data_IF_175239153941
#
_entry.id   IF_175239153941
#
_cell.length_a   1.000
_cell.length_b   1.000
_cell.length_c   1.000
_cell.angle_alpha   90.00
_cell.angle_beta   90.00
_cell.angle_gamma   90.00
#
_symmetry.space_group_name_H-M   'P 1'
#
loop_
_entity.id
_entity.type
_entity.pdbx_description
1 polymer ?
#
# COMPACT_ATOMS: atom_id res chain seq x y z
N UNK A 1 3.07 20.18 -19.06
CA UNK A 1 3.31 19.14 -18.01
C UNK A 1 4.34 19.13 -17.03
N UNK A 2 4.62 19.72 -15.60
CA UNK A 2 5.46 19.61 -14.56
C UNK A 2 6.11 18.24 -14.30
N UNK A 3 8.07 18.30 -14.10
CA UNK A 3 8.56 17.16 -13.96
C UNK A 3 8.62 16.96 -12.14
N UNK A 4 8.44 15.82 -12.16
CA UNK A 4 8.31 15.33 -10.95
C UNK A 4 9.93 15.15 -10.23
N UNK A 5 10.29 15.61 -9.22
CA UNK A 5 11.79 15.50 -9.41
C UNK A 5 12.68 14.58 -8.80
N UNK A 6 14.06 14.58 -9.62
CA UNK A 6 14.65 13.35 -9.64
C UNK A 6 15.78 13.48 -8.27
N UNK A 7 15.72 11.90 -7.69
CA UNK A 7 16.76 11.80 -6.42
C UNK A 7 17.99 11.54 -7.16
N UNK A 8 19.00 13.16 -6.30
CA UNK A 8 20.45 13.09 -6.61
C UNK A 8 20.95 12.14 -5.14
N UNK A 9 22.13 11.61 -5.70
CA UNK A 9 22.87 10.92 -4.55
C UNK A 9 23.54 11.69 -3.82
N UNK A 10 24.09 12.16 -2.75
CA UNK A 10 24.97 12.19 -1.94
C UNK A 10 25.74 11.19 -0.88
N UNK A 11 26.97 10.86 -1.58
CA UNK A 11 27.92 10.31 -0.74
C UNK A 11 29.44 11.17 -0.17
N UNK A 12 29.34 11.73 0.73
CA UNK A 12 30.83 12.01 1.51
C UNK A 12 31.55 12.15 2.62
N UNK A 13 31.27 11.43 3.91
CA UNK A 13 31.77 11.73 4.75
C UNK A 13 33.66 12.57 4.45
N UNK A 14 33.93 13.32 5.20
CA UNK A 14 35.40 13.14 6.67
C UNK A 14 35.34 13.88 7.33
N UNK A 15 35.45 13.19 8.97
CA UNK A 15 36.33 13.92 9.60
C UNK A 15 35.81 13.95 10.79
N UNK A 16 36.47 13.60 11.84
CA UNK A 16 36.92 13.75 13.56
C UNK A 16 37.41 15.13 13.88
N UNK A 17 36.30 15.66 15.30
CA UNK A 17 36.85 16.80 15.71
C UNK A 17 36.28 16.43 17.40
N UNK A 18 37.00 15.98 18.30
CA UNK A 18 37.00 16.11 19.70
C UNK A 18 36.14 17.39 20.24
N UNK A 19 35.04 17.09 20.87
CA UNK A 19 34.50 18.38 21.53
C UNK A 19 33.78 17.63 22.71
N UNK A 20 34.67 18.44 23.97
CA UNK A 20 34.56 17.78 25.28
C UNK A 20 32.96 17.69 26.02
N UNK A 21 32.16 16.55 26.77
CA UNK A 21 30.85 16.65 26.91
C UNK A 21 31.30 17.76 28.53
N UNK A 22 30.95 18.94 28.15
CA UNK A 22 30.00 19.66 29.22
C UNK A 22 28.90 19.82 29.37
N UNK A 23 28.41 18.86 30.44
CA UNK A 23 27.15 18.04 31.26
C UNK A 23 26.35 19.40 31.59
N UNK A 24 25.17 20.24 30.64
CA UNK A 24 24.27 21.21 30.62
C UNK A 24 23.21 20.35 31.40
N UNK A 25 23.06 20.27 32.74
CA UNK A 25 21.85 20.04 33.34
C UNK A 25 20.70 20.97 32.26
N UNK A 26 19.89 19.55 31.93
CA UNK A 26 18.62 20.01 30.97
C UNK A 26 17.61 21.00 32.43
N UNK A 27 17.83 21.89 32.83
CA UNK A 27 16.09 22.36 32.85
C UNK A 27 15.13 22.05 32.55
N UNK A 28 14.44 20.83 33.09
CA UNK A 28 12.88 21.55 32.59
C UNK A 28 12.30 22.74 32.48
N UNK A 29 12.36 23.08 30.60
CA UNK A 29 11.63 24.49 30.79
C UNK A 29 10.45 23.95 30.44
N UNK A 30 9.57 24.16 31.54
CA UNK A 30 8.13 23.74 31.47
C UNK A 30 7.78 24.54 30.12
N UNK A 31 6.94 23.74 29.10
CA UNK A 31 6.33 24.55 27.83
C UNK A 31 5.28 25.54 27.68
N UNK A 32 6.06 26.72 27.43
CA UNK A 32 5.10 28.12 27.19
C UNK A 32 3.73 27.07 27.26
N UNK A 33 2.16 27.60 27.91
CA UNK A 33 1.13 27.21 27.45
C UNK A 33 0.84 27.53 26.07
N UNK A 34 1.00 27.03 24.96
CA UNK A 34 0.40 27.43 23.80
C UNK A 34 -1.55 27.86 23.70
N UNK A 35 -1.71 28.36 24.00
CA UNK A 35 -3.61 28.66 23.70
C UNK A 35 -4.26 28.28 22.50
N UNK A 36 -4.91 27.79 22.12
CA UNK A 36 -5.44 27.66 20.85
C UNK A 36 -6.78 27.96 20.64
N UNK A 37 -6.96 29.12 20.04
CA UNK A 37 -8.96 29.80 20.08
C UNK A 37 -9.44 28.83 18.82
N UNK A 38 -10.29 27.72 19.99
CA UNK A 38 -11.63 27.75 18.49
C UNK A 38 -12.70 27.89 18.19
N UNK A 39 -13.73 27.43 17.22
CA UNK A 39 -14.50 27.97 16.37
C UNK A 39 -15.38 28.07 17.58
N UNK A 40 -16.49 29.01 17.67
CA UNK A 40 -17.36 28.63 18.65
C UNK A 40 -18.12 27.66 18.30
N UNK A 41 -18.82 26.84 19.24
CA UNK A 41 -19.67 25.85 19.68
C UNK A 41 -18.62 24.25 18.47
N UNK A 42 -17.29 24.29 18.41
CA UNK A 42 -16.63 23.11 18.22
C UNK A 42 -17.30 22.39 18.96
N UNK A 43 -17.00 21.22 18.15
CA UNK A 43 -17.35 19.58 19.02
C UNK A 43 -16.19 18.99 19.28
N UNK A 44 -15.84 18.63 20.11
CA UNK A 44 -14.81 18.30 20.73
C UNK A 44 -15.29 16.87 21.41
N UNK A 45 -14.06 15.94 21.02
CA UNK A 45 -14.09 14.61 22.02
C UNK A 45 -13.67 14.48 23.17
N UNK A 46 -14.13 14.50 24.47
CA UNK A 46 -13.56 14.76 26.07
C UNK A 46 -13.27 13.37 26.40
N UNK A 47 -12.01 13.07 26.35
CA UNK A 47 -10.82 11.74 27.18
C UNK A 47 -10.94 11.99 28.35
N UNK A 48 -11.20 12.43 28.74
CA UNK A 48 -11.11 13.08 30.88
C UNK A 48 -11.96 14.20 31.26
N UNK A 49 -12.90 13.73 32.36
CA UNK A 49 -13.30 14.99 32.99
C UNK A 49 -13.18 14.91 34.13
N UNK A 50 -12.11 15.79 34.45
CA UNK A 50 -11.46 16.15 36.14
C UNK A 50 -11.89 17.38 36.31
N UNK A 51 -10.50 17.93 36.92
CA UNK A 51 -10.78 19.29 37.44
C UNK A 51 -11.30 20.42 36.14
N UNK A 52 -9.97 19.94 34.86
CA UNK A 52 -10.62 20.21 33.81
C UNK A 52 -11.01 19.28 32.61
N UNK A 53 -11.70 19.73 31.66
CA UNK A 53 -12.01 18.62 30.05
C UNK A 53 -10.49 18.57 29.39
N UNK A 54 -10.22 17.10 30.02
CA UNK A 54 -9.07 16.54 28.50
C UNK A 54 -9.89 16.42 27.34
N UNK A 55 -9.40 17.36 26.06
CA UNK A 55 -10.60 16.97 24.52
C UNK A 55 -9.60 16.62 23.60
N UNK A 56 -9.61 15.96 23.11
CA UNK A 56 -8.86 15.47 21.79
C UNK A 56 -8.79 16.95 20.83
N UNK A 57 -7.88 17.88 20.33
CA UNK A 57 -7.73 17.99 19.51
C UNK A 57 -7.04 18.10 18.17
N UNK A 58 -8.01 17.61 17.07
CA UNK A 58 -7.16 17.47 15.82
C UNK A 58 -5.55 18.41 14.92
N UNK A 59 -4.59 17.77 15.48
CA UNK A 59 -3.49 18.12 14.94
C UNK A 59 -2.80 18.54 15.89
N UNK A 60 -3.05 18.68 16.98
CA UNK A 60 -2.18 18.98 18.18
C UNK A 60 -2.27 18.11 19.51
N UNK A 61 -3.55 16.58 19.69
CA UNK A 61 -3.33 15.88 20.54
C UNK A 61 -3.94 16.51 21.43
N UNK A 62 -4.03 15.74 22.68
CA UNK A 62 -4.81 16.30 23.93
C UNK A 62 -4.46 17.39 24.67
N UNK A 63 -5.96 18.62 24.45
CA UNK A 63 -5.60 19.46 25.32
C UNK A 63 -6.61 19.69 26.38
N UNK A 64 -6.22 21.41 27.74
CA UNK A 64 -7.46 21.25 28.65
C UNK A 64 -8.18 21.98 28.04
N UNK A 65 -9.80 22.03 28.24
CA UNK A 65 -10.79 23.19 28.45
C UNK A 65 -11.30 23.22 29.68
N UNK A 66 -11.75 24.65 29.99
CA UNK A 66 -12.15 24.73 31.24
C UNK A 66 -13.76 24.29 30.71
N UNK A 67 -14.41 23.73 31.95
CA UNK A 67 -15.86 23.37 31.95
C UNK A 67 -16.79 24.42 32.13
N UNK A 68 -16.22 25.33 32.49
CA UNK A 68 -17.32 26.53 32.45
C UNK A 68 -17.68 27.20 31.05
N UNK A 69 -16.79 26.97 29.86
CA UNK A 69 -17.28 26.94 28.61
C UNK A 69 -17.90 25.92 27.79
N UNK A 70 -17.56 25.15 28.53
CA UNK A 70 -18.00 23.48 27.29
C UNK A 70 -19.67 23.59 27.78
N UNK A 71 -20.67 23.15 26.85
CA UNK A 71 -21.91 22.74 27.20
C UNK A 71 -22.00 21.12 26.67
N UNK A 72 -21.88 20.29 27.23
CA UNK A 72 -22.13 18.75 27.15
C UNK A 72 -23.99 18.21 25.88
N UNK A 73 -23.30 18.61 24.63
CA UNK A 73 -24.37 18.22 23.87
C UNK A 73 -24.87 16.33 24.41
N UNK A 74 -25.91 16.54 24.77
CA UNK A 74 -26.42 15.11 24.52
C UNK A 74 -26.22 14.68 23.46
N UNK A 75 -25.69 13.47 23.44
CA UNK A 75 -25.46 13.23 22.01
C UNK A 75 -26.85 12.51 21.15
N UNK A 76 -26.54 13.80 20.24
CA UNK A 76 -27.52 13.26 19.20
C UNK A 76 -27.81 11.73 19.01
N UNK A 77 -28.51 10.57 19.40
CA UNK A 77 -28.51 9.32 18.46
C UNK A 77 -27.91 9.72 17.02
N UNK A 78 -26.29 9.37 17.04
CA UNK A 78 -26.52 9.47 15.36
C UNK A 78 -27.12 8.57 14.57
N UNK A 79 -28.07 9.34 14.23
CA UNK A 79 -28.98 8.35 13.01
C UNK A 79 -27.77 7.77 12.03
N UNK A 80 -26.95 6.33 11.58
CA UNK A 80 -26.30 6.08 10.50
C UNK A 80 -26.50 7.12 9.84
N UNK A 81 -25.79 7.95 9.72
CA UNK A 81 -25.26 9.07 8.86
C UNK A 81 -24.22 8.52 8.15
N UNK A 82 -24.37 7.80 6.88
CA UNK A 82 -23.46 6.83 6.30
C UNK A 82 -22.30 7.95 6.06
N UNK A 83 -21.37 8.12 7.08
CA UNK A 83 -20.43 8.60 7.00
C UNK A 83 -18.64 8.32 6.27
N UNK A 84 -19.45 7.02 5.11
CA UNK A 84 -18.26 6.70 4.46
C UNK A 84 -17.82 7.29 3.34
N UNK A 85 -18.43 8.45 3.31
CA UNK A 85 -18.12 10.10 2.24
C UNK A 85 -16.80 10.71 2.78
N UNK A 86 -16.86 10.57 4.39
CA UNK A 86 -16.01 11.80 5.01
C UNK A 86 -14.61 11.48 5.75
N UNK A 87 -14.48 10.24 5.99
CA UNK A 87 -13.39 9.62 6.68
C UNK A 87 -12.12 9.72 5.87
N UNK A 88 -11.21 9.62 6.27
CA UNK A 88 -9.60 9.50 6.36
C UNK A 88 -9.63 8.80 4.92
N UNK A 89 -8.54 8.88 3.69
CA UNK A 89 -8.37 8.33 2.12
C UNK A 89 -7.21 7.58 2.24
N UNK A 90 -6.42 8.05 2.88
CA UNK A 90 -4.40 8.02 3.44
C UNK A 90 -4.40 8.12 4.51
N UNK A 91 -3.38 7.15 4.83
CA UNK A 91 -2.95 7.37 6.12
C UNK A 91 -1.63 6.46 6.32
N UNK A 92 -0.41 7.40 7.09
CA UNK A 92 0.67 7.04 7.26
C UNK A 92 0.89 6.79 8.32
N UNK A 93 1.14 6.19 9.08
CA UNK A 93 1.83 5.92 10.17
C UNK A 93 2.97 5.60 10.91
N UNK A 94 4.20 6.01 11.73
CA UNK A 94 5.11 5.73 11.89
C UNK A 94 4.99 5.06 13.51
N UNK A 95 4.96 4.14 13.82
CA UNK A 95 5.24 3.35 15.42
C UNK A 95 6.23 3.26 15.64
N UNK A 96 6.69 3.75 16.94
CA UNK A 96 7.97 3.92 17.97
C UNK A 96 8.00 2.61 18.37
N UNK A 97 9.36 2.37 19.00
CA UNK A 97 9.51 1.31 19.67
C UNK A 97 8.55 0.53 20.80
N UNK A 98 7.99 -0.50 20.25
CA UNK A 98 7.13 -1.42 21.13
C UNK A 98 7.48 -2.63 21.22
N UNK A 99 8.15 -3.47 23.15
CA UNK A 99 8.40 -4.55 23.41
C UNK A 99 7.66 -5.23 24.00
N UNK A 100 6.53 -5.17 23.73
CA UNK A 100 5.28 -6.08 24.09
C UNK A 100 5.08 -6.65 22.96
N UNK A 101 3.73 -7.87 23.67
CA UNK A 101 2.83 -8.44 22.20
C UNK A 101 1.65 -7.98 22.17
N UNK A 102 1.14 -6.56 22.53
CA UNK A 102 -0.31 -5.85 22.20
C UNK A 102 -0.21 -4.82 21.27
N UNK A 103 1.21 -4.84 20.61
CA UNK A 103 0.98 -3.72 19.78
C UNK A 103 0.36 -4.07 18.28
N UNK A 104 0.45 -5.18 18.07
CA UNK A 104 -0.91 -5.59 17.14
C UNK A 104 -2.10 -5.65 17.20
N UNK A 105 -2.65 -5.72 18.69
CA UNK A 105 -4.10 -5.41 18.94
C UNK A 105 -4.17 -4.11 19.32
N UNK A 106 -3.03 -3.27 19.42
CA UNK A 106 -3.93 -1.74 20.02
C UNK A 106 -3.69 -1.08 18.36
N UNK A 107 -3.00 -1.22 17.56
CA UNK A 107 -3.25 -0.96 16.23
C UNK A 107 -4.43 -1.92 15.22
N UNK A 108 -4.52 -2.84 15.54
CA UNK A 108 -6.14 -3.23 15.11
C UNK A 108 -7.22 -2.33 15.85
N UNK A 109 -6.79 -1.85 17.12
CA UNK A 109 -8.16 -1.52 17.37
C UNK A 109 -8.17 -0.19 16.98
N UNK A 110 -7.25 1.14 16.57
CA UNK A 110 -6.96 1.97 16.04
C UNK A 110 -7.35 1.65 14.45
N UNK A 111 -7.22 0.81 14.05
CA UNK A 111 -7.53 0.67 12.51
C UNK A 111 -9.23 0.81 12.68
N UNK A 112 -9.71 -0.15 13.77
CA UNK A 112 -11.36 -0.11 13.50
C UNK A 112 -11.81 0.82 13.65
N UNK A 113 -10.99 2.15 14.25
CA UNK A 113 -11.44 2.73 14.50
C UNK A 113 -11.91 4.16 13.16
N UNK A 114 -10.79 4.24 12.65
CA UNK A 114 -10.24 5.08 11.50
C UNK A 114 -10.56 4.62 10.03
N UNK A 115 -10.11 3.32 10.27
CA UNK A 115 -10.09 2.40 8.49
C UNK A 115 -11.36 2.21 7.78
N UNK A 116 -12.10 2.84 7.98
CA UNK A 116 -13.37 2.20 7.42
C UNK A 116 -13.79 2.73 5.71
N UNK A 117 -13.07 4.20 5.68
CA UNK A 117 -12.97 4.71 4.48
C UNK A 117 -11.67 4.89 4.23
N UNK A 118 -10.79 4.28 4.40
CA UNK A 118 -9.03 4.00 4.20
C UNK A 118 -8.95 3.43 2.77
N UNK A 119 -8.46 3.83 2.03
CA UNK A 119 -8.02 3.40 0.84
C UNK A 119 -6.34 3.12 0.56
N UNK A 120 -5.73 4.18 1.24
CA UNK A 120 -4.37 3.89 1.32
C UNK A 120 -3.64 3.82 2.38
N UNK A 121 -2.69 2.92 3.22
CA UNK A 121 -2.99 2.45 4.71
C UNK A 121 -0.77 1.95 4.45
N UNK A 122 0.26 2.78 4.91
CA UNK A 122 0.96 2.97 5.17
C UNK A 122 1.59 3.06 6.62
N UNK A 123 2.15 1.87 6.78
CA UNK A 123 2.53 1.03 8.46
C UNK A 123 3.96 1.04 8.39
N UNK A 124 4.92 2.30 9.27
CA UNK A 124 6.39 1.67 9.45
C UNK A 124 6.24 1.73 10.99
N UNK A 125 6.93 0.60 11.32
CA UNK A 125 6.96 0.04 12.58
C UNK A 125 8.47 -0.41 13.32
N UNK A 126 8.69 0.07 14.52
CA UNK A 126 10.32 -0.42 15.08
C UNK A 126 9.50 -1.28 16.23
N UNK A 127 10.03 -2.60 16.25
CA UNK A 127 10.04 -3.60 17.20
C UNK A 127 8.71 -4.44 17.20
N UNK A 128 8.41 -4.72 18.02
CA UNK A 128 7.09 -6.23 17.59
C UNK A 128 5.60 -5.42 17.53
N UNK A 129 5.21 -5.66 15.80
CA UNK A 129 4.42 -5.31 15.77
C UNK A 129 3.50 -6.32 14.69
N UNK A 130 2.79 -7.20 15.24
CA UNK A 130 2.36 -8.66 14.48
C UNK A 130 0.77 -7.85 13.94
N UNK A 131 0.63 -7.87 12.41
CA UNK A 131 -1.02 -8.08 12.61
C UNK A 131 -1.27 -8.95 11.21
N UNK A 132 -2.57 -9.51 11.20
CA UNK A 132 -2.85 -10.11 9.89
C UNK A 132 -3.86 -9.80 8.75
N UNK A 133 -3.42 -10.05 7.58
CA UNK A 133 -4.21 -9.62 6.74
C UNK A 133 -5.79 -9.46 6.60
N UNK A 134 -6.53 -10.42 7.14
CA UNK A 134 -7.75 -10.50 7.71
C UNK A 134 -7.88 -9.23 8.53
N UNK A 135 -7.39 -8.85 9.84
CA UNK A 135 -7.60 -8.14 10.63
C UNK A 135 -7.55 -6.65 9.99
N UNK A 136 -6.48 -6.58 8.56
CA UNK A 136 -6.62 -5.26 7.97
C UNK A 136 -7.75 -4.98 7.55
N UNK A 137 -8.31 -6.11 6.65
CA UNK A 137 -8.84 -6.38 5.24
C UNK A 137 -10.84 -5.88 6.27
N UNK A 138 -11.24 -6.43 7.59
CA UNK A 138 -11.95 -5.70 8.49
C UNK A 138 -12.11 -4.54 8.63
N UNK A 139 -10.89 -3.92 9.06
CA UNK A 139 -10.67 -2.75 10.26
C UNK A 139 -10.54 -1.76 8.32
N UNK A 140 -10.44 -2.21 7.18
CA UNK A 140 -10.41 -1.00 6.40
C UNK A 140 -10.88 -1.51 4.77
N UNK A 141 -11.89 -1.97 4.49
CA UNK A 141 -12.99 -2.68 4.02
C UNK A 141 -12.30 -1.85 2.35
N UNK A 142 -12.01 -0.60 2.00
CA UNK A 142 -12.05 -0.20 0.95
C UNK A 142 -10.57 -0.14 0.53
N UNK A 143 -9.55 -0.66 1.49
CA UNK A 143 -7.94 -0.52 0.99
C UNK A 143 -7.82 -0.88 0.08
N UNK A 144 -7.01 -0.49 -0.96
CA UNK A 144 -6.59 -0.34 -2.35
C UNK A 144 -4.54 -0.66 -2.29
N UNK A 145 -4.35 -0.04 -1.62
CA UNK A 145 -2.74 0.33 -1.19
C UNK A 145 -2.42 0.20 -0.26
N UNK A 146 -1.74 -1.17 0.24
CA UNK A 146 -1.00 -1.56 1.70
C UNK A 146 0.24 -1.74 1.38
N UNK A 147 1.38 -0.55 2.53
CA UNK A 147 2.66 -0.77 2.41
C UNK A 147 3.01 -0.87 4.34
N UNK A 148 3.70 -2.15 4.49
CA UNK A 148 4.12 -2.73 5.72
C UNK A 148 5.78 -2.46 5.84
N UNK A 149 6.15 -1.77 6.67
CA UNK A 149 7.66 -1.73 6.53
C UNK A 149 7.72 -2.02 8.29
N UNK A 150 8.58 -3.62 8.70
CA UNK A 150 8.64 -3.77 10.04
C UNK A 150 7.56 -4.28 10.42
N UNK A 151 6.39 -4.77 10.12
CA UNK A 151 5.32 -5.01 10.81
C UNK A 151 5.13 -6.74 10.39
N UNK A 152 4.69 -7.25 11.27
CA UNK A 152 4.94 -8.65 10.92
C UNK A 152 3.95 -9.65 11.07
N UNK A 153 3.69 -10.13 9.30
CA UNK A 153 2.27 -10.94 9.40
C UNK A 153 2.38 -11.94 10.36
N UNK A 154 1.32 -11.71 11.15
CA UNK A 154 1.29 -12.99 11.88
C UNK A 154 0.35 -14.37 11.48
N UNK A 155 -0.25 -14.60 10.24
CA UNK A 155 -0.37 -15.51 9.45
C UNK A 155 0.04 -15.41 7.89
N UNK A 156 1.03 -15.21 7.98
CA UNK A 156 1.25 -14.90 6.74
C UNK A 156 1.27 -16.13 5.52
N UNK A 157 1.29 -17.19 6.19
CA UNK A 157 0.50 -18.51 5.12
C UNK A 157 -0.68 -18.68 4.35
N UNK A 158 -1.25 -17.78 5.21
CA UNK A 158 -3.26 -17.35 5.21
C UNK A 158 -3.47 -16.00 4.47
N UNK A 159 -2.07 -15.43 3.90
CA UNK A 159 -2.89 -13.89 3.36
C UNK A 159 -3.18 -13.72 2.36
N UNK A 160 -3.03 -14.73 1.16
CA UNK A 160 -4.08 -14.67 0.37
C UNK A 160 -5.36 -15.02 0.31
N UNK A 161 -5.42 -16.04 1.21
CA UNK A 161 -6.50 -16.66 1.40
C UNK A 161 -7.29 -15.89 2.39
N UNK A 162 -6.68 -15.15 3.31
CA UNK A 162 -7.99 -13.80 4.17
C UNK A 162 -7.66 -12.96 3.31
N UNK A 163 -7.27 -12.77 2.07
CA UNK A 163 -7.47 -11.34 1.13
C UNK A 163 -8.96 -11.85 0.46
N UNK A 164 -8.60 -13.38 -0.27
CA UNK A 164 -10.08 -13.61 -0.90
C UNK A 164 -11.24 -13.76 0.24
N UNK A 165 -10.94 -14.48 1.18
CA UNK A 165 -12.51 -14.16 2.38
C UNK A 165 -13.23 -12.63 2.98
N UNK A 166 -11.68 -12.02 2.59
CA UNK A 166 -12.74 -10.55 3.13
C UNK A 166 -12.87 -10.17 1.70
N UNK A 167 -12.42 -10.71 0.47
CA UNK A 167 -12.58 -9.96 -0.81
C UNK A 167 -11.95 -8.58 -1.41
N UNK A 168 -10.73 -8.74 -0.75
CA UNK A 168 -9.92 -7.50 -0.53
C UNK A 168 -9.52 -6.84 -1.92
N UNK A 169 -9.48 -5.64 -2.16
CA UNK A 169 -9.27 -5.07 -3.45
C UNK A 169 -7.80 -3.81 -3.08
N UNK A 170 -7.15 -4.78 -2.92
CA UNK A 170 -5.49 -4.60 -2.62
C UNK A 170 -5.30 -4.79 -4.51
N UNK A 171 -4.65 -3.69 -4.89
CA UNK A 171 -4.14 -3.63 -6.08
C UNK A 171 -2.15 -3.37 -5.75
N UNK A 172 -2.06 -2.98 -4.82
CA UNK A 172 -0.83 -1.67 -4.57
C UNK A 172 -0.15 -2.57 -3.04
N UNK A 173 1.08 -3.42 -3.05
CA UNK A 173 1.61 -4.28 -2.23
C UNK A 173 2.86 -3.73 -1.58
N UNK A 174 3.05 -3.02 -0.64
CA UNK A 174 4.31 -3.22 -0.16
C UNK A 174 4.91 -4.04 0.89
N UNK A 175 6.04 -4.75 0.54
CA UNK A 175 5.97 -5.43 2.33
C UNK A 175 7.50 -5.58 2.43
N UNK A 176 7.97 -4.86 3.55
CA UNK A 176 9.60 -4.71 3.93
C UNK A 176 9.83 -5.08 4.97
N UNK A 177 10.65 -6.42 5.02
CA UNK A 177 10.83 -6.92 6.66
C UNK A 177 9.43 -7.71 7.46
N UNK A 178 8.33 -7.87 6.72
CA UNK A 178 6.93 -8.63 6.62
C UNK A 178 6.75 -9.69 6.92
N UNK A 179 7.80 -10.63 6.42
CA UNK A 179 7.93 -12.27 6.32
C UNK A 179 9.06 -12.71 7.61
N UNK A 180 8.01 -13.56 7.95
CA UNK A 180 9.63 -14.56 9.06
C UNK A 180 10.36 -15.66 8.72
N UNK A 181 9.75 -15.94 7.26
CA UNK A 181 10.50 -17.59 6.54
C UNK A 181 10.42 -17.46 4.95
N UNK A 182 11.14 -18.22 4.48
CA UNK A 182 11.63 -17.96 2.75
C UNK A 182 10.47 -18.51 2.54
N UNK A 183 9.79 -19.24 3.23
CA UNK A 183 8.54 -20.37 2.65
C UNK A 183 7.40 -19.63 2.44
N UNK A 184 6.67 -18.37 3.81
CA UNK A 184 5.72 -17.79 3.34
C UNK A 184 6.01 -16.48 1.95
N UNK A 185 7.53 -16.67 1.69
CA UNK A 185 8.03 -15.26 0.48
C UNK A 185 7.47 -16.43 -0.70
N UNK A 186 8.08 -17.59 -0.99
CA UNK A 186 7.71 -18.12 -1.88
C UNK A 186 6.65 -18.97 -1.91
N UNK A 187 5.48 -18.88 -0.97
CA UNK A 187 3.77 -18.77 -1.12
C UNK A 187 3.31 -17.99 -1.93
N UNK A 188 3.78 -16.79 -1.31
CA UNK A 188 2.97 -15.19 -1.91
C UNK A 188 3.49 -15.67 -3.99
N UNK A 189 4.78 -15.90 -4.02
CA UNK A 189 5.03 -15.84 -5.52
C UNK A 189 4.63 -16.91 -6.84
N UNK A 190 3.98 -17.88 -5.56
CA UNK A 190 3.26 -19.29 -6.11
C UNK A 190 1.94 -19.05 -5.86
N UNK A 191 1.49 -18.40 -4.87
CA UNK A 191 -0.45 -18.14 -5.11
C UNK A 191 -0.71 -16.91 -6.41
N UNK A 192 0.28 -15.69 -6.38
CA UNK A 192 0.20 -14.86 -7.41
C UNK A 192 0.58 -15.60 -8.88
N UNK A 193 1.05 -16.25 -8.98
CA UNK A 193 1.64 -17.12 -10.12
C UNK A 193 -0.26 -17.67 -10.89
N UNK A 194 -0.60 -18.18 -10.14
CA UNK A 194 -2.22 -18.89 -10.24
C UNK A 194 -3.31 -17.84 -10.46
N UNK A 195 -3.57 -17.93 -11.95
CA UNK A 195 -4.41 -16.68 -12.43
C UNK A 195 -6.00 -16.87 -11.72
N UNK A 196 -6.17 -17.83 -10.76
CA UNK A 196 -7.88 -18.06 -10.39
C UNK A 196 -7.42 -17.07 -8.46
N UNK A 197 -6.18 -17.60 -8.27
CA UNK A 197 -6.23 -16.73 -7.01
C UNK A 197 -6.80 -15.21 -7.15
N UNK A 198 -7.41 -14.50 -6.24
CA UNK A 198 -8.04 -13.55 -5.93
C UNK A 198 -7.02 -12.54 -5.76
N UNK A 199 -6.14 -12.46 -5.04
CA UNK A 199 -4.90 -11.91 -4.73
C UNK A 199 -4.26 -11.20 -6.50
N UNK A 200 -3.75 -12.38 -7.54
CA UNK A 200 -3.31 -12.49 -8.30
C UNK A 200 -4.55 -11.50 -9.28
N UNK A 201 -5.66 -11.57 -9.71
CA UNK A 201 -6.73 -10.83 -9.97
C UNK A 201 -6.67 -9.64 -9.90
N UNK A 202 -5.98 -9.17 -8.75
CA UNK A 202 -6.20 -7.95 -8.32
C UNK A 202 -5.07 -7.07 -7.95
N UNK A 203 -4.13 -7.57 -7.82
CA UNK A 203 -2.92 -6.73 -7.49
C UNK A 203 -1.92 -6.48 -8.67
N UNK A 204 -1.29 -5.05 -8.95
CA UNK A 204 -0.62 -4.71 -9.90
C UNK A 204 0.75 -3.97 -9.86
N UNK A 205 0.89 -3.93 -8.30
CA UNK A 205 2.02 -3.67 -7.44
C UNK A 205 2.03 -4.33 -6.62
N UNK A 206 3.92 -4.79 -6.90
CA UNK A 206 4.46 -5.76 -5.76
C UNK A 206 5.77 -5.14 -5.28
N UNK A 207 5.75 -4.92 -4.30
CA UNK A 207 7.76 -4.75 -3.70
C UNK A 207 7.59 -5.38 -2.63
N UNK A 208 8.58 -6.45 -2.71
CA UNK A 208 9.01 -6.83 -1.00
C UNK A 208 10.66 -7.11 -1.17
N UNK A 209 10.76 -6.79 0.22
CA UNK A 209 12.14 -7.02 0.69
C UNK A 209 12.39 -7.40 2.07
N UNK A 210 13.11 -8.21 2.58
CA UNK A 210 13.46 -8.29 3.92
C UNK A 210 15.36 -8.34 4.46
N UNK A 211 15.02 -8.48 5.50
CA UNK A 211 16.76 -7.74 6.05
C UNK A 211 17.22 -9.54 6.62
N UNK A 212 18.49 -9.42 7.41
CA UNK A 212 18.43 -10.39 8.09
C UNK A 212 18.18 -10.03 9.50
N UNK A 213 17.51 -9.50 9.96
CA UNK A 213 16.88 -9.32 11.15
C UNK A 213 15.04 -9.99 11.09
N UNK A 214 14.87 -9.97 9.59
CA UNK A 214 13.50 -10.81 9.35
C UNK A 214 13.83 -12.05 8.76
N UNK A 215 13.67 -11.38 7.25
CA UNK A 215 13.90 -12.75 6.67
C UNK A 215 13.86 -12.33 4.89
N UNK A 216 15.69 -12.17 4.88
CA UNK A 216 16.13 -12.00 3.74
C UNK A 216 15.87 -13.20 2.34
N UNK A 217 15.09 -12.33 1.42
CA UNK A 217 14.93 -13.34 -0.10
C UNK A 217 15.91 -14.16 -0.32
N UNK A 218 15.76 -15.00 -0.25
CA UNK A 218 16.84 -16.38 -0.84
C UNK A 218 16.96 -16.74 -2.86
N UNK A 219 17.18 -17.71 -3.28
CA UNK A 219 17.51 -18.40 -4.34
C UNK A 219 16.26 -19.09 -4.59
N UNK A 220 15.76 -19.75 -3.89
CA UNK A 220 14.27 -20.71 -3.88
C UNK A 220 13.40 -19.67 -3.97
N UNK A 221 13.45 -18.49 -3.14
CA UNK A 221 12.33 -17.19 -3.68
C UNK A 221 12.45 -16.75 -4.68
N UNK A 222 13.92 -16.54 -5.45
CA UNK A 222 14.20 -15.87 -6.71
C UNK A 222 13.67 -16.54 -7.66
N UNK A 223 13.50 -17.92 -7.82
CA UNK A 223 13.10 -18.77 -8.50
C UNK A 223 11.44 -18.89 -8.85
N UNK A 224 10.68 -19.08 -7.76
CA UNK A 224 9.53 -18.52 -7.62
C UNK A 224 9.09 -17.53 -7.92
N UNK A 225 9.62 -16.26 -7.93
CA UNK A 225 8.98 -14.97 -8.41
C UNK A 225 9.31 -15.17 -9.91
N UNK A 226 10.55 -15.92 -10.25
CA UNK A 226 10.91 -15.88 -11.88
C UNK A 226 10.06 -16.78 -12.77
N UNK A 227 9.40 -17.78 -12.17
CA UNK A 227 8.39 -18.52 -12.47
C UNK A 227 7.25 -17.82 -12.46
N UNK A 228 6.74 -17.08 -11.41
CA UNK A 228 5.50 -16.61 -11.79
C UNK A 228 5.10 -15.36 -12.54
N UNK A 229 6.71 -14.46 -13.00
CA UNK A 229 6.37 -13.74 -13.84
C UNK A 229 6.20 -14.40 -15.34
N UNK A 230 6.78 -15.46 -15.53
CA UNK A 230 6.21 -15.96 -17.03
C UNK A 230 4.43 -16.89 -16.83
N UNK A 231 3.55 -16.58 -15.78
CA UNK A 231 2.62 -16.93 -15.97
C UNK A 231 1.24 -15.71 -15.80
N UNK A 232 2.28 -14.72 -14.61
CA UNK A 232 1.00 -13.92 -14.26
C UNK A 232 1.13 -12.83 -15.63
N UNK A 233 -0.19 -12.26 -15.83
CA UNK A 233 -0.07 -10.99 -16.70
C UNK A 233 -1.01 -9.82 -16.28
N UNK A 234 -0.81 -9.61 -14.99
CA UNK A 234 -2.09 -8.52 -14.38
C UNK A 234 -0.55 -7.62 -13.38
N UNK A 235 0.36 -8.17 -12.58
CA UNK A 235 1.14 -7.46 -12.22
C UNK A 235 2.01 -6.46 -13.37
N UNK A 236 2.18 -5.44 -13.13
CA UNK A 236 2.89 -4.17 -14.08
C UNK A 236 3.64 -3.59 -13.18
N UNK A 237 4.17 -4.03 -11.79
CA UNK A 237 5.02 -3.40 -11.51
C UNK A 237 5.72 -4.61 -10.04
N UNK A 238 6.79 -5.10 -10.34
CA UNK A 238 7.51 -5.74 -9.48
C UNK A 238 8.73 -5.08 -8.65
N UNK A 239 9.20 -4.94 -7.87
CA UNK A 239 10.20 -4.48 -6.91
C UNK A 239 10.48 -5.47 -5.99
N UNK A 240 11.97 -6.35 -5.74
CA UNK A 240 12.59 -6.92 -5.48
C UNK A 240 13.92 -6.82 -4.38
N UNK A 241 13.91 -6.58 -3.19
CA UNK A 241 15.41 -6.23 -2.37
C UNK A 241 15.98 -7.73 -2.24
N UNK A 242 17.09 -7.22 -3.64
CA UNK A 242 18.15 -8.91 -3.03
C UNK A 242 19.54 -8.65 -2.72
N UNK A 243 19.89 -9.92 -2.16
CA UNK A 243 21.20 -9.19 -1.90
C UNK A 243 22.15 -9.03 -2.98
N UNK A 244 23.71 -8.38 -2.62
CA UNK A 244 24.43 -8.19 -4.42
C UNK A 244 24.50 -9.51 -4.99
N UNK A 245 25.08 -10.85 -4.05
CA UNK A 245 25.35 -11.56 -4.59
C UNK A 245 24.22 -12.58 -5.46
N UNK A 246 22.98 -12.53 -5.09
CA UNK A 246 21.53 -13.09 -5.73
C UNK A 246 21.38 -11.83 -7.18
N UNK A 247 21.60 -10.89 -6.80
CA UNK A 247 21.48 -9.80 -7.88
C UNK A 247 22.11 -10.27 -9.37
N UNK A 248 23.96 -10.16 -8.93
CA UNK A 248 24.94 -10.68 -9.60
C UNK A 248 24.43 -11.39 -10.81
N UNK A 249 23.65 -12.84 -9.94
CA UNK A 249 23.44 -13.90 -10.62
C UNK A 249 21.88 -13.45 -11.28
N UNK A 250 20.90 -12.97 -10.77
CA UNK A 250 19.59 -13.27 -11.71
C UNK A 250 18.76 -12.15 -12.11
N UNK A 251 19.95 -10.73 -12.00
CA UNK A 251 19.79 -9.34 -12.49
C UNK A 251 18.83 -9.86 -14.12
N UNK A 252 20.26 -10.96 -15.10
CA UNK A 252 19.67 -10.56 -16.55
C UNK A 252 18.38 -11.78 -16.67
N UNK A 253 17.91 -12.50 -16.09
CA UNK A 253 16.66 -12.93 -15.51
C UNK A 253 15.33 -12.20 -15.28
N UNK A 254 15.84 -11.80 -14.52
CA UNK A 254 14.69 -10.61 -14.55
C UNK A 254 14.42 -9.26 -15.44
N UNK A 255 15.60 -8.88 -15.83
CA UNK A 255 15.76 -7.92 -16.83
C UNK A 255 15.29 -8.55 -18.53
N UNK A 256 14.75 -9.89 -18.36
CA UNK A 256 13.94 -10.26 -19.68
C UNK A 256 12.33 -9.44 -19.29
N UNK A 257 12.07 -10.17 -18.55
CA UNK A 257 10.52 -9.44 -18.25
C UNK A 257 10.45 -8.21 -18.51
N UNK A 258 11.40 -7.45 -17.94
CA UNK A 258 11.28 -5.65 -18.00
C UNK A 258 10.84 -5.48 -19.55
N UNK A 259 9.56 -4.60 -19.33
CA UNK A 259 9.24 -4.26 -20.16
C UNK A 259 7.97 -4.69 -21.60
N UNK A 260 7.91 -6.41 -20.65
CA UNK A 260 7.13 -7.26 -21.15
C UNK A 260 5.71 -6.68 -21.59
N UNK A 261 5.16 -6.42 -22.30
CA UNK A 261 3.01 -6.36 -22.93
C UNK A 261 2.34 -7.01 -22.10
N UNK A 262 1.62 -6.64 -21.30
CA UNK A 262 0.75 -7.65 -20.65
C UNK A 262 -1.07 -7.47 -21.36
N UNK A 263 -1.52 -8.58 -20.87
CA UNK A 263 -2.97 -8.14 -21.73
C UNK A 263 -3.62 -7.11 -20.61
N UNK A 264 -3.60 -6.10 -19.72
CA UNK A 264 -4.41 -5.18 -19.19
C UNK A 264 -4.24 -3.87 -20.11
N UNK A 265 -5.49 -3.46 -20.09
CA UNK A 265 -5.88 -2.61 -20.81
C UNK A 265 -5.44 -1.03 -19.87
N UNK A 266 -4.36 -0.44 -20.36
CA UNK A 266 -4.79 0.71 -19.81
C UNK A 266 -5.76 2.08 -20.10
N UNK A 267 -5.59 1.89 -21.80
CA UNK A 267 -6.61 2.66 -21.94
C UNK A 267 -7.32 2.44 -23.04
N UNK A 268 -9.30 1.90 -23.03
CA UNK A 268 -9.68 1.77 -23.99
C UNK A 268 -10.08 2.37 -25.04
N UNK A 269 -9.63 1.65 -26.45
CA UNK A 269 -9.71 3.00 -28.12
C UNK A 269 -11.22 3.42 -27.36
N UNK A 270 -10.99 4.87 -27.92
CA UNK A 270 -12.22 5.50 -27.84
C UNK A 270 -13.37 4.97 -28.63
N UNK A 271 -14.67 5.60 -28.28
CA UNK A 271 -15.78 5.40 -28.92
C UNK A 271 -15.88 4.85 -30.41
N UNK A 272 -14.56 6.60 -30.85
CA UNK A 272 -14.67 6.91 -32.16
C UNK A 272 -14.07 6.06 -32.91
N UNK A 273 -12.41 5.94 -32.37
CA UNK A 273 -11.90 4.83 -33.37
C UNK A 273 -12.63 3.25 -33.43
N UNK A 274 -13.17 2.85 -32.45
CA UNK A 274 -14.26 1.59 -32.29
C UNK A 274 -15.10 2.08 -33.70
N UNK A 275 -16.09 2.89 -33.90
CA UNK A 275 -16.78 2.96 -34.90
C UNK A 275 -16.32 3.41 -36.01
N UNK A 276 -14.99 4.17 -36.16
CA UNK A 276 -13.86 4.14 -37.17
C UNK A 276 -13.94 2.38 -38.10
N UNK A 277 -13.44 2.09 -37.21
CA UNK A 277 -12.37 0.56 -37.25
C UNK A 277 -14.15 -0.16 -37.90
N UNK A 278 -14.95 -0.20 -36.98
CA UNK A 278 -16.37 -1.25 -37.46
C UNK A 278 -16.86 -0.69 -38.76
N UNK A 279 -17.08 0.84 -39.03
CA UNK A 279 -17.48 1.66 -40.19
C UNK A 279 -16.92 0.92 -41.22
N UNK A 280 -15.18 0.77 -40.98
CA UNK A 280 -14.50 -0.20 -42.38
C UNK A 280 -14.64 -1.22 -42.03
N UNK A 281 -14.61 -2.14 -41.10
CA UNK A 281 -14.99 -3.47 -41.36
C UNK A 281 -16.41 -3.65 -41.88
N UNK A 282 -17.33 -2.95 -41.44
CA UNK A 282 -18.71 -3.91 -42.12
C UNK A 282 -19.15 -2.76 -43.03
N UNK A 283 -18.04 -1.99 -43.10
CA UNK A 283 -19.59 -0.98 -44.47
C UNK A 283 -18.90 -0.80 -45.57
N UNK A 284 -17.75 -1.66 -46.06
CA UNK A 284 -16.86 -2.14 -47.62
C UNK A 284 -18.09 -2.61 -48.60
N UNK A 285 -18.44 -1.66 -49.37
CA UNK A 285 -18.98 -1.98 -50.53
C UNK A 285 -18.38 -2.60 -51.48
N UNK A 286 -16.51 -3.54 -51.37
CA UNK A 286 -16.24 -4.16 -51.70
C UNK A 286 -16.09 -5.69 -51.66
N UNK A 287 -16.67 -6.20 -52.43
CA UNK A 287 -16.68 -7.45 -51.94
C UNK A 287 -15.62 -9.07 -51.70
N UNK A 288 -14.69 -8.11 -51.75
CA UNK A 288 -13.37 -9.20 -51.28
C UNK A 288 -12.62 -8.31 -50.24
N UNK A 289 -12.83 -7.74 -49.27
CA UNK A 289 -12.09 -7.51 -48.20
C UNK A 289 -12.21 -8.39 -47.45
N UNK A 290 -10.93 -9.33 -46.46
CA UNK A 290 -10.99 -10.12 -45.31
C UNK A 290 -11.36 -9.42 -44.06
N UNK A 291 -11.58 -8.12 -44.34
CA UNK A 291 -11.97 -7.41 -43.23
C UNK A 291 -13.44 -7.11 -42.90
N UNK A 292 -14.09 -7.62 -44.21
CA UNK A 292 -15.55 -7.61 -43.81
C UNK A 292 -16.59 -9.28 -43.47
N UNK A 293 -15.46 -10.24 -43.42
CA UNK A 293 -15.93 -11.40 -43.25
C UNK A 293 -15.47 -11.67 -41.58
N UNK A 294 -14.96 -10.72 -40.80
CA UNK A 294 -14.66 -10.72 -39.70
C UNK A 294 -15.51 -10.81 -38.79
N UNK A 295 -15.85 -12.03 -37.81
CA UNK A 295 -17.28 -11.83 -36.99
C UNK A 295 -16.71 -10.93 -35.70
N UNK A 296 -17.80 -10.69 -34.76
CA UNK A 296 -18.04 -9.60 -33.52
C UNK A 296 -16.84 -10.04 -32.57
N UNK A 297 -16.46 -11.79 -32.59
CA UNK A 297 -15.63 -12.27 -31.72
C UNK A 297 -14.22 -11.67 -32.02
N UNK A 298 -13.77 -11.81 -33.33
CA UNK A 298 -12.46 -11.52 -33.84
C UNK A 298 -12.37 -10.00 -33.79
N UNK A 299 -13.37 -9.72 -34.08
CA UNK A 299 -13.20 -7.61 -33.91
C UNK A 299 -13.02 -7.10 -32.42
N UNK A 300 -14.01 -8.08 -31.38
CA UNK A 300 -13.34 -7.56 -29.70
C UNK A 300 -12.43 -7.63 -29.43
N UNK A 301 -11.04 -8.99 -30.26
CA UNK A 301 -10.27 -9.22 -29.70
C UNK A 301 -9.24 -8.20 -30.36
N UNK A 302 -9.42 -7.86 -31.60
CA UNK A 302 -8.61 -6.93 -32.09
C UNK A 302 -8.61 -5.36 -31.33
N UNK A 303 -9.81 -5.40 -30.90
CA UNK A 303 -10.15 -3.72 -30.45
C UNK A 303 -9.45 -3.71 -28.68
N UNK A 304 -9.49 -5.40 -28.22
CA UNK A 304 -8.69 -5.39 -27.08
C UNK A 304 -6.95 -5.59 -27.39
N UNK A 305 -6.41 -5.89 -28.59
CA UNK A 305 -5.38 -5.59 -28.67
C UNK A 305 -4.83 -4.34 -29.28
N UNK A 306 -5.68 -3.85 -30.05
CA UNK A 306 -5.37 -2.16 -30.58
C UNK A 306 -5.41 -1.26 -29.09
N UNK A 307 -6.01 -1.71 -27.79
CA UNK A 307 -6.04 -0.54 -27.10
C UNK A 307 -4.92 -0.46 -26.48
N UNK A 308 -3.96 0.57 -25.49
CA UNK A 308 -2.83 0.01 -24.93
C UNK A 308 -2.66 -0.84 -23.96
N UNK A 309 -1.56 -1.58 -24.51
CA UNK A 309 -1.26 -2.55 -23.17
C UNK A 309 -0.47 -1.96 -22.35
N UNK A 310 -0.51 -2.42 -20.74
CA UNK A 310 0.27 -2.11 -19.78
C UNK A 310 1.71 -2.70 -20.20
N UNK A 311 2.79 -2.14 -19.62
CA UNK A 311 4.07 -2.70 -19.64
C UNK A 311 4.93 -3.08 -18.54
N UNK A 312 4.98 -4.32 -18.64
CA UNK A 312 5.22 -4.80 -17.01
C UNK A 312 6.91 -3.94 -16.79
N UNK A 313 7.20 -3.67 -15.09
CA UNK A 313 8.19 -2.76 -15.07
C UNK A 313 8.67 -3.78 -13.64
N UNK A 314 10.25 -4.46 -14.04
CA UNK A 314 10.82 -5.45 -12.95
C UNK A 314 12.04 -4.55 -12.39
N UNK A 315 12.08 -4.34 -11.44
CA UNK A 315 13.12 -3.55 -10.51
C UNK A 315 13.81 -4.31 -9.10
N UNK A 316 15.34 -4.69 -9.05
CA UNK A 316 15.71 -5.18 -8.33
C UNK A 316 16.85 -3.99 -7.59
N UNK A 317 16.58 -4.07 -6.38
CA UNK A 317 17.01 -3.36 -5.35
C UNK A 317 18.34 -3.76 -4.25
N UNK A 318 18.53 -3.22 -3.75
CA UNK A 318 19.42 -3.44 -2.53
C UNK A 318 19.12 -2.67 -1.09
N UNK A 319 18.87 -3.54 -0.24
CA UNK A 319 18.04 -2.32 0.76
C UNK A 319 19.45 -2.98 2.25
N UNK A 320 20.31 -1.74 2.11
CA UNK A 320 21.17 -1.51 3.47
C UNK A 320 20.55 -1.58 5.31
#
# INVERSE_FOLDING_TARGET
MTPLPTFEKARSSPSSTQRKKKKKKRHETEGVPSTVLLERDSLLHVVNDGDHLEVVLPGFGIARADKLYAKQLEQRQQSPQDHSAFGLKALTLALGLHAGDDGGEVLLNFLQLVGSSLRSLALYAVGSYRISMASISHACPQLTDLFLEGVELANANNFCRDAEQTDSKISCLGLVNAFSTNEQISRLAEELASPDNHLAQHLSELGLSGSEASCPVDETNVQRFLAMLQTNRKLSYLSLGLSPELQAVHDEAFRRHHGEPLPVVKEKLSTQCKIAFLSFARGGQVSNSAAATLDDGVLSLILAFAATCATRAVTIHFDD
#
